data_IF_496294770729
#
_entry.id   IF_496294770729
#
_cell.length_a   1.000
_cell.length_b   1.000
_cell.length_c   1.000
_cell.angle_alpha   90.00
_cell.angle_beta   90.00
_cell.angle_gamma   90.00
#
_symmetry.space_group_name_H-M   'P 1'
#
loop_
_entity.id
_entity.type
_entity.pdbx_description
1 polymer ?
#
# COMPACT_ATOMS: atom_id res chain seq x y z
N UNK A 1 20.06 -7.36 -63.77
CA UNK A 1 19.07 -7.28 -63.67
C UNK A 1 18.14 -7.50 -62.13
N UNK A 2 18.30 -6.44 -61.44
CA UNK A 2 17.98 -7.35 -59.58
C UNK A 2 17.30 -6.29 -59.78
N UNK A 3 16.01 -6.66 -59.22
CA UNK A 3 14.70 -6.12 -58.72
C UNK A 3 15.36 -5.82 -57.44
N UNK A 4 15.36 -4.73 -56.60
CA UNK A 4 14.76 -4.28 -55.05
C UNK A 4 13.09 -4.65 -55.04
N UNK A 5 12.67 -5.25 -53.96
CA UNK A 5 10.93 -4.89 -53.49
C UNK A 5 11.05 -3.62 -53.00
N UNK A 6 10.00 -2.78 -53.45
CA UNK A 6 9.09 -1.24 -52.66
C UNK A 6 8.62 -1.80 -51.64
N UNK A 7 9.29 -1.07 -50.52
CA UNK A 7 8.47 -0.82 -49.14
C UNK A 7 7.52 0.16 -49.33
N UNK A 8 6.20 -0.49 -48.66
CA UNK A 8 4.60 -0.28 -49.07
C UNK A 8 4.85 0.72 -48.02
N UNK A 9 4.41 2.19 -47.90
CA UNK A 9 3.90 2.95 -46.56
C UNK A 9 2.77 2.97 -46.23
N UNK A 10 2.39 1.99 -45.59
CA UNK A 10 1.15 2.07 -45.04
C UNK A 10 0.79 0.62 -43.97
N UNK A 11 0.72 1.29 -42.48
CA UNK A 11 0.91 0.61 -41.54
C UNK A 11 -0.42 0.05 -40.87
N UNK A 12 -1.81 -0.03 -41.91
CA UNK A 12 -3.19 -0.11 -41.78
C UNK A 12 -3.18 -1.39 -41.74
N UNK A 13 -2.84 -1.99 -42.96
CA UNK A 13 -3.50 -3.10 -43.95
C UNK A 13 -2.50 -4.67 -43.62
N UNK A 14 -1.05 -5.08 -42.55
CA UNK A 14 -0.54 -5.70 -42.56
C UNK A 14 -1.17 -6.49 -41.57
N UNK A 15 -2.44 -6.66 -41.38
CA UNK A 15 -2.88 -7.54 -40.35
C UNK A 15 -3.88 -8.47 -41.10
N UNK A 16 -4.22 -8.43 -42.45
CA UNK A 16 -5.35 -9.20 -42.99
C UNK A 16 -4.95 -10.37 -44.24
N UNK A 17 -4.26 -11.47 -43.93
CA UNK A 17 -4.07 -12.33 -44.57
C UNK A 17 -3.72 -13.54 -43.80
N UNK A 18 -4.97 -15.10 -43.89
CA UNK A 18 -4.86 -16.02 -43.27
C UNK A 18 -3.82 -16.90 -43.61
N UNK A 19 -2.68 -16.53 -44.52
CA UNK A 19 -1.88 -17.69 -44.74
C UNK A 19 -0.25 -17.29 -44.52
N UNK A 20 0.01 -16.63 -43.11
CA UNK A 20 1.63 -16.67 -43.00
C UNK A 20 1.60 -17.24 -41.26
N UNK A 21 0.40 -17.89 -40.64
CA UNK A 21 0.19 -18.72 -39.67
C UNK A 21 0.89 -20.18 -39.55
N UNK A 22 1.17 -20.83 -40.42
CA UNK A 22 1.26 -22.21 -40.79
C UNK A 22 2.90 -22.12 -40.22
N UNK A 23 3.77 -21.89 -39.32
CA UNK A 23 5.01 -22.44 -38.98
C UNK A 23 4.93 -22.95 -37.71
N UNK A 24 4.86 -24.23 -37.65
CA UNK A 24 4.71 -25.20 -36.79
C UNK A 24 6.00 -25.10 -35.43
N UNK A 25 5.76 -24.40 -34.61
CA UNK A 25 6.88 -24.70 -33.31
C UNK A 25 6.11 -25.69 -32.60
N UNK A 26 6.75 -26.77 -32.41
CA UNK A 26 6.54 -28.50 -31.67
C UNK A 26 7.02 -27.97 -30.22
N UNK A 27 5.22 -27.50 -29.98
CA UNK A 27 5.05 -27.47 -28.69
C UNK A 27 5.30 -28.86 -27.48
N UNK A 28 6.40 -28.99 -27.19
CA UNK A 28 6.31 -30.29 -26.16
C UNK A 28 5.16 -30.36 -25.19
N UNK A 29 4.78 -31.63 -25.23
CA UNK A 29 3.73 -31.48 -24.29
C UNK A 29 3.95 -31.53 -22.94
N UNK A 30 3.16 -30.86 -21.99
CA UNK A 30 3.11 -30.69 -20.26
C UNK A 30 3.45 -32.34 -19.46
N UNK A 31 3.17 -33.58 -20.42
CA UNK A 31 3.42 -34.73 -19.89
C UNK A 31 5.08 -35.17 -19.93
N UNK A 32 5.86 -34.70 -21.10
CA UNK A 32 6.54 -34.84 -21.67
C UNK A 32 7.77 -34.76 -20.54
N UNK A 33 7.64 -33.03 -20.26
CA UNK A 33 8.43 -32.00 -19.60
C UNK A 33 8.10 -32.46 -17.95
N UNK A 34 7.07 -33.29 -17.53
CA UNK A 34 7.11 -33.68 -16.11
C UNK A 34 7.81 -35.09 -15.98
N UNK A 35 8.34 -35.73 -17.32
CA UNK A 35 8.74 -36.99 -17.54
C UNK A 35 10.44 -37.28 -17.53
N UNK A 36 10.57 -35.86 -18.02
CA UNK A 36 12.11 -35.48 -18.01
C UNK A 36 12.46 -34.88 -16.66
N UNK A 37 11.58 -34.29 -15.76
CA UNK A 37 11.78 -33.73 -14.54
C UNK A 37 11.89 -35.49 -13.50
N UNK A 38 11.63 -36.42 -13.82
CA UNK A 38 11.12 -37.60 -12.97
C UNK A 38 12.51 -38.33 -12.76
N UNK A 39 13.32 -38.58 -14.51
CA UNK A 39 14.54 -38.84 -14.80
C UNK A 39 15.75 -38.42 -14.07
N UNK A 40 15.82 -37.43 -13.85
CA UNK A 40 17.04 -36.41 -13.53
C UNK A 40 18.32 -37.48 -12.33
N UNK A 41 18.79 -37.64 -11.93
CA UNK A 41 19.25 -38.02 -11.03
C UNK A 41 19.87 -37.28 -9.89
N UNK A 42 19.32 -36.95 -8.85
CA UNK A 42 19.84 -36.30 -7.46
C UNK A 42 20.72 -37.27 -7.05
N UNK A 43 22.11 -36.70 -7.52
CA UNK A 43 22.98 -36.14 -6.18
C UNK A 43 23.33 -35.67 -5.23
N UNK A 44 22.90 -36.30 -4.01
CA UNK A 44 23.09 -35.31 -2.85
C UNK A 44 24.47 -35.54 -2.03
N UNK A 45 25.25 -35.08 -2.66
CA UNK A 45 26.66 -34.91 -1.91
C UNK A 45 26.01 -33.77 -0.24
N UNK A 46 26.43 -34.80 0.99
CA UNK A 46 26.31 -33.73 2.15
C UNK A 46 27.24 -33.79 2.51
N UNK A 47 27.36 -32.49 2.42
CA UNK A 47 28.57 -31.61 3.24
C UNK A 47 28.12 -31.76 4.03
N UNK A 48 29.17 -32.30 5.47
CA UNK A 48 29.17 -31.74 6.71
C UNK A 48 30.39 -31.25 7.00
N UNK A 49 29.59 -30.00 7.65
CA UNK A 49 30.13 -28.47 8.19
C UNK A 49 30.42 -28.99 9.59
N UNK A 50 31.82 -29.46 10.25
CA UNK A 50 32.18 -29.39 11.52
C UNK A 50 32.02 -28.48 12.24
N UNK A 51 31.45 -27.99 12.84
CA UNK A 51 31.84 -26.35 13.46
C UNK A 51 32.98 -26.56 14.32
N UNK A 52 34.01 -25.96 14.37
CA UNK A 52 34.94 -25.08 15.18
C UNK A 52 34.93 -25.03 16.21
N UNK A 53 34.73 -25.36 17.95
CA UNK A 53 34.80 -24.83 18.75
C UNK A 53 35.69 -22.96 18.89
N UNK A 54 35.84 -22.10 18.69
CA UNK A 54 36.18 -20.60 19.17
C UNK A 54 35.99 -20.39 20.69
N UNK A 55 37.30 -21.04 21.11
CA UNK A 55 38.01 -20.11 22.11
C UNK A 55 37.16 -18.99 23.01
N UNK A 56 36.80 -18.53 23.71
CA UNK A 56 36.71 -17.71 24.67
C UNK A 56 37.52 -17.09 25.41
N UNK A 57 38.40 -16.07 24.60
CA UNK A 57 39.18 -15.35 26.15
C UNK A 57 38.65 -14.53 26.99
N UNK A 58 39.26 -14.85 28.01
CA UNK A 58 39.32 -14.69 29.25
C UNK A 58 38.95 -12.85 29.16
N UNK A 59 37.80 -12.55 30.59
CA UNK A 59 37.46 -11.51 31.07
C UNK A 59 38.09 -11.04 31.48
N UNK A 60 38.53 -9.88 31.31
CA UNK A 60 39.74 -8.75 31.91
C UNK A 60 39.11 -7.99 32.96
N UNK A 61 39.47 -7.76 33.68
CA UNK A 61 39.20 -7.51 35.17
C UNK A 61 38.81 -5.59 35.04
N UNK A 62 37.62 -5.17 35.41
CA UNK A 62 37.50 -3.33 35.56
C UNK A 62 38.66 -3.21 36.59
N UNK A 63 39.76 -2.12 36.16
CA UNK A 63 40.14 -1.58 37.60
C UNK A 63 38.86 -0.33 38.35
N UNK A 64 39.18 0.00 39.61
CA UNK A 64 38.11 0.27 40.06
C UNK A 64 37.64 2.29 40.33
N UNK A 65 36.74 2.21 40.75
CA UNK A 65 36.26 3.63 40.67
C UNK A 65 36.83 4.59 41.98
N UNK A 66 37.34 5.66 41.55
CA UNK A 66 38.28 6.60 42.50
C UNK A 66 37.50 7.69 42.66
N UNK A 67 37.17 8.47 43.91
CA UNK A 67 36.31 9.24 44.22
C UNK A 67 36.09 10.36 43.52
N UNK A 68 35.38 11.39 43.46
CA UNK A 68 35.32 12.85 42.69
C UNK A 68 35.27 13.75 43.99
N UNK A 69 35.88 14.74 43.54
CA UNK A 69 36.43 16.11 44.44
C UNK A 69 35.10 17.04 44.20
N UNK A 70 34.83 17.41 45.28
CA UNK A 70 33.67 18.55 45.30
C UNK A 70 34.26 20.08 44.72
N UNK A 71 32.77 20.24 44.44
CA UNK A 71 32.26 21.96 43.50
C UNK A 71 33.00 23.06 44.49
N UNK A 72 33.08 24.31 43.60
CA UNK A 72 33.17 24.91 43.96
C UNK A 72 31.72 25.99 43.73
N UNK A 73 30.75 26.57 44.63
CA UNK A 73 29.74 27.51 44.42
C UNK A 73 30.46 28.79 43.44
N UNK A 74 30.27 29.71 42.91
CA UNK A 74 30.05 30.90 42.63
C UNK A 74 28.87 31.69 41.34
N UNK A 75 27.82 32.37 41.66
CA UNK A 75 27.56 33.78 40.87
C UNK A 75 27.24 33.78 39.01
N UNK A 76 25.97 33.98 39.35
CA UNK A 76 25.52 34.97 38.41
C UNK A 76 24.78 35.98 39.51
N UNK A 77 24.88 37.48 38.66
CA UNK A 77 24.33 37.66 37.27
C UNK A 77 24.97 39.01 36.60
N UNK A 78 24.46 38.74 35.31
CA UNK A 78 24.80 40.40 34.73
C UNK A 78 24.38 40.91 33.48
N UNK A 79 23.07 40.94 33.27
CA UNK A 79 22.37 41.92 32.41
C UNK A 79 23.24 43.16 31.27
N UNK A 80 23.65 42.91 30.21
CA UNK A 80 23.17 44.05 29.24
C UNK A 80 23.44 43.84 27.89
N UNK A 81 22.95 44.42 26.69
CA UNK A 81 22.01 44.01 25.74
C UNK A 81 23.29 44.98 24.30
N UNK A 82 22.42 44.31 23.12
CA UNK A 82 22.53 45.02 22.25
C UNK A 82 24.36 45.33 21.26
N UNK A 83 24.43 44.75 19.96
CA UNK A 83 24.81 45.08 18.81
C UNK A 83 24.43 44.71 17.88
N UNK A 84 23.50 45.19 17.13
CA UNK A 84 23.32 45.35 15.17
C UNK A 84 24.60 44.58 14.59
N UNK A 85 24.27 43.98 13.64
CA UNK A 85 24.73 44.75 12.32
C UNK A 85 24.14 43.61 10.95
N UNK A 86 23.66 44.88 10.03
CA UNK A 86 23.14 44.42 8.61
C UNK A 86 24.65 44.41 8.08
N UNK A 87 23.97 43.56 7.47
CA UNK A 87 24.54 43.53 5.64
C UNK A 87 23.72 42.21 4.39
N UNK A 88 23.17 42.91 3.55
CA UNK A 88 22.73 42.72 2.37
C UNK A 88 23.20 42.07 1.23
N UNK A 89 22.52 41.01 0.55
CA UNK A 89 22.66 41.28 -0.51
C UNK A 89 21.54 40.24 -0.78
N UNK A 90 20.97 39.64 -2.00
CA UNK A 90 20.96 40.59 -3.36
C UNK A 90 20.07 39.86 -4.00
N UNK A 91 18.38 40.09 -4.12
CA UNK A 91 18.06 39.54 -5.67
C UNK A 91 18.62 38.15 -6.52
N UNK A 92 18.07 37.29 -7.00
CA UNK A 92 17.22 37.01 -8.56
C UNK A 92 15.36 36.17 -8.05
N UNK A 93 15.32 37.03 -8.73
CA UNK A 93 13.65 36.68 -9.13
C UNK A 93 13.62 36.12 -10.79
N UNK A 94 13.32 34.96 -11.12
CA UNK A 94 12.74 34.56 -12.29
C UNK A 94 11.71 33.18 -11.66
N UNK A 95 10.33 33.86 -11.76
CA UNK A 95 9.30 33.88 -12.79
C UNK A 95 9.00 32.90 -13.53
N UNK A 96 7.86 32.38 -13.93
CA UNK A 96 6.90 31.44 -14.94
C UNK A 96 7.50 30.56 -15.53
N UNK A 97 6.55 29.09 -15.66
CA UNK A 97 5.12 29.32 -16.07
C UNK A 97 5.07 27.90 -15.45
N UNK A 98 3.78 27.39 -15.21
CA UNK A 98 2.12 27.62 -15.54
C UNK A 98 1.91 26.12 -16.27
N UNK A 99 0.88 25.24 -15.00
CA UNK A 99 0.26 24.51 -15.89
C UNK A 99 -0.86 24.21 -14.46
N UNK A 100 -1.94 25.28 -14.89
CA UNK A 100 -3.59 25.18 -14.67
C UNK A 100 -4.29 25.54 -15.33
N UNK A 101 -4.58 24.72 -16.24
CA UNK A 101 -6.01 24.49 -17.26
C UNK A 101 -6.76 23.55 -17.40
N UNK A 102 -7.32 23.23 -16.29
CA UNK A 102 -8.79 22.03 -16.74
C UNK A 102 -9.85 22.46 -15.71
N UNK A 103 -10.07 23.34 -15.33
CA UNK A 103 -11.29 23.68 -14.81
C UNK A 103 -12.09 24.61 -15.16
N UNK A 104 -13.03 23.77 -16.07
CA UNK A 104 -14.22 23.91 -16.99
C UNK A 104 -15.47 24.76 -15.84
N UNK A 105 -15.67 26.10 -15.99
CA UNK A 105 -16.75 26.59 -15.05
C UNK A 105 -18.05 26.02 -15.49
N UNK A 106 -18.47 25.06 -15.28
CA UNK A 106 -19.70 24.63 -15.19
C UNK A 106 -20.26 25.13 -14.11
N UNK A 107 -21.49 26.27 -14.09
CA UNK A 107 -22.21 26.43 -13.31
C UNK A 107 -23.53 25.41 -12.55
N UNK A 108 -23.05 24.91 -11.36
CA UNK A 108 -24.39 24.07 -11.15
C UNK A 108 -24.93 25.12 -10.33
N UNK A 109 -26.67 25.22 -10.50
CA UNK A 109 -27.47 25.88 -9.63
C UNK A 109 -27.62 24.98 -8.27
N UNK A 110 -27.49 26.11 -7.18
CA UNK A 110 -27.83 25.59 -5.36
C UNK A 110 -28.90 25.80 -5.54
N UNK A 111 -29.71 24.35 -5.25
CA UNK A 111 -30.65 24.38 -4.50
C UNK A 111 -30.42 23.46 -3.34
N UNK A 112 -30.55 24.35 -1.73
CA UNK A 112 -31.03 23.46 -0.93
C UNK A 112 -30.62 22.44 -0.18
N UNK A 113 -29.48 22.48 0.91
CA UNK A 113 -29.56 21.47 2.32
C UNK A 113 -29.40 22.61 3.41
N UNK A 114 -30.46 22.23 3.92
CA UNK A 114 -31.01 22.66 5.46
C UNK A 114 -30.54 21.84 6.39
N UNK A 115 -29.43 21.84 7.31
CA UNK A 115 -29.40 20.99 8.50
C UNK A 115 -27.76 20.73 9.09
N UNK A 116 -28.22 21.07 10.05
CA UNK A 116 -26.60 21.57 10.55
C UNK A 116 -26.35 20.62 11.70
N UNK A 117 -24.48 20.37 11.12
CA UNK A 117 -23.87 19.45 11.94
C UNK A 117 -22.15 19.44 11.06
N UNK A 118 -21.65 20.50 11.84
CA UNK A 118 -20.16 20.00 11.43
C UNK A 118 -19.17 20.96 11.02
N UNK A 119 -18.99 21.80 11.02
CA UNK A 119 -17.88 22.48 9.66
C UNK A 119 -16.32 22.25 9.21
N UNK A 120 -16.22 21.02 9.76
CA UNK A 120 -14.90 20.19 9.43
C UNK A 120 -15.06 18.87 8.44
N UNK A 121 -16.35 18.53 9.05
CA UNK A 121 -16.94 17.21 7.88
C UNK A 121 -17.25 17.54 6.51
N UNK A 122 -18.55 18.85 6.37
CA UNK A 122 -18.63 19.30 4.73
C UNK A 122 -17.86 19.53 3.95
N UNK A 123 -16.69 19.77 4.51
CA UNK A 123 -15.46 20.26 3.05
C UNK A 123 -14.68 19.27 2.20
N UNK A 124 -15.09 18.44 2.88
CA UNK A 124 -13.91 16.28 2.29
C UNK A 124 -14.96 16.16 1.16
N UNK A 125 -16.38 16.40 1.95
CA UNK A 125 -17.34 15.48 0.68
C UNK A 125 -17.93 16.02 -0.26
N UNK A 126 -17.00 17.31 -0.70
CA UNK A 126 -16.95 18.38 -2.02
C UNK A 126 -16.12 17.97 -2.80
N UNK A 127 -14.96 17.43 -2.71
CA UNK A 127 -13.50 17.37 -3.28
C UNK A 127 -13.48 15.99 -3.66
N UNK A 128 -14.41 14.89 -3.36
CA UNK A 128 -14.23 13.99 -4.12
C UNK A 128 -15.05 13.51 -5.38
N UNK A 129 -15.62 14.52 -6.37
CA UNK A 129 -16.54 14.77 -7.44
C UNK A 129 -15.45 14.89 -8.53
N UNK A 130 -15.03 13.56 -8.90
CA UNK A 130 -14.49 13.84 -10.19
C UNK A 130 -15.43 12.97 -11.13
N UNK A 131 -15.89 14.07 -11.58
CA UNK A 131 -16.70 12.89 -13.13
C UNK A 131 -15.74 12.10 -14.10
N UNK A 132 -15.51 11.23 -13.78
CA UNK A 132 -15.68 10.03 -15.25
C UNK A 132 -16.52 10.09 -16.05
N UNK A 133 -16.56 10.42 -16.99
CA UNK A 133 -17.53 10.67 -18.28
C UNK A 133 -17.29 9.61 -18.99
N UNK A 134 -18.08 8.25 -18.79
CA UNK A 134 -17.69 7.42 -19.71
C UNK A 134 -18.93 6.46 -19.57
N UNK A 135 -20.17 7.09 -20.71
CA UNK A 135 -21.35 5.93 -20.94
C UNK A 135 -22.29 6.14 -19.28
N UNK A 136 -22.68 7.54 -19.78
CA UNK A 136 -24.44 7.58 -19.41
C UNK A 136 -24.98 7.75 -18.08
N UNK A 137 -24.44 6.86 -16.85
CA UNK A 137 -24.69 6.78 -16.19
C UNK A 137 -23.81 7.29 -14.25
N UNK A 138 -24.53 8.48 -13.63
CA UNK A 138 -23.74 9.22 -13.42
C UNK A 138 -23.67 8.80 -11.71
N UNK A 139 -22.67 7.92 -11.15
CA UNK A 139 -22.51 7.55 -10.00
C UNK A 139 -22.10 8.52 -9.30
N UNK A 140 -22.78 9.24 -8.30
CA UNK A 140 -22.07 9.59 -7.20
C UNK A 140 -21.86 8.86 -6.58
N UNK A 141 -20.51 8.52 -5.85
CA UNK A 141 -20.50 7.61 -4.74
C UNK A 141 -20.47 8.64 -3.55
N UNK A 142 -21.33 8.77 -2.48
CA UNK A 142 -21.16 9.26 -1.12
C UNK A 142 -21.12 8.18 -0.70
N UNK A 143 -20.40 8.48 0.45
CA UNK A 143 -19.55 7.49 1.63
C UNK A 143 -20.85 7.12 2.11
N UNK A 144 -22.04 7.31 1.87
CA UNK A 144 -23.52 7.01 2.75
C UNK A 144 -24.66 6.29 2.27
N UNK A 145 -23.77 4.90 2.65
CA UNK A 145 -25.11 3.79 2.74
C UNK A 145 -25.43 3.38 1.59
N UNK A 146 -24.87 3.39 0.03
CA UNK A 146 -25.16 2.78 -1.34
C UNK A 146 -24.85 1.63 -0.84
N UNK A 147 -25.85 0.50 -1.23
CA UNK A 147 -25.93 -0.67 -1.98
C UNK A 147 -24.81 -0.82 -2.55
N UNK A 148 -23.31 -1.43 -2.13
CA UNK A 148 -22.98 -1.79 -3.73
C UNK A 148 -23.32 -2.57 -4.47
N UNK A 149 -24.29 -2.53 -5.61
CA UNK A 149 -25.12 -3.02 -6.50
C UNK A 149 -24.13 -4.18 -7.13
N UNK A 150 -22.47 -3.73 -7.11
CA UNK A 150 -22.09 -4.84 -7.65
C UNK A 150 -21.88 -6.35 -7.20
N UNK A 151 -21.46 -7.54 -8.07
CA UNK A 151 -21.26 -8.57 -6.99
C UNK A 151 -20.23 -8.55 -6.55
N UNK A 152 -20.16 -9.02 -5.32
CA UNK A 152 -18.87 -9.35 -4.16
C UNK A 152 -17.87 -9.75 -5.12
N UNK A 153 -18.04 -10.79 -5.89
CA UNK A 153 -16.46 -11.25 -6.90
C UNK A 153 -15.79 -9.64 -7.66
N UNK A 154 -16.37 -9.26 -8.15
CA UNK A 154 -15.80 -8.18 -8.98
C UNK A 154 -15.59 -6.98 -7.60
N UNK A 155 -15.51 -6.58 -6.56
CA UNK A 155 -14.86 -6.02 -5.64
C UNK A 155 -13.73 -6.71 -5.41
N UNK A 156 -13.61 -7.56 -5.32
CA UNK A 156 -12.11 -8.56 -6.01
C UNK A 156 -11.11 -8.37 -6.71
N UNK A 157 -10.00 -7.18 -6.67
CA UNK A 157 -9.38 -7.53 -7.65
C UNK A 157 -8.24 -7.76 -7.86
N UNK A 158 -8.04 -8.76 -6.99
CA UNK A 158 -6.86 -10.01 -6.92
C UNK A 158 -6.76 -10.60 -7.94
N UNK A 159 -7.58 -11.13 -8.33
CA UNK A 159 -8.07 -12.19 -9.63
C UNK A 159 -8.34 -11.38 -11.30
N UNK A 160 -9.56 -10.33 -10.85
CA UNK A 160 -9.73 -9.79 -11.62
C UNK A 160 -9.37 -9.23 -13.44
N UNK A 161 -10.04 -9.16 -14.10
CA UNK A 161 -9.20 -8.96 -15.46
C UNK A 161 -9.53 -7.69 -15.60
N UNK A 162 -10.72 -7.11 -14.93
CA UNK A 162 -11.32 -5.43 -14.91
C UNK A 162 -11.18 -4.83 -13.48
N UNK A 163 -11.06 -4.12 -13.24
CA UNK A 163 -11.44 -2.81 -11.97
C UNK A 163 -13.17 -2.10 -12.05
N UNK A 164 -13.53 -3.00 -10.96
CA UNK A 164 -14.70 -2.66 -10.77
C UNK A 164 -15.10 -0.50 -10.20
N UNK A 165 -15.99 0.20 -10.83
CA UNK A 165 -16.15 1.32 -10.55
C UNK A 165 -16.17 1.78 -9.11
N UNK A 166 -16.43 0.87 -7.75
CA UNK A 166 -16.26 1.08 -6.62
C UNK A 166 -15.03 0.48 -6.26
N UNK A 167 -14.25 -0.12 -6.37
CA UNK A 167 -12.58 -0.14 -5.95
C UNK A 167 -12.00 1.07 -7.00
N UNK A 168 -12.01 1.46 -8.23
CA UNK A 168 -11.45 2.41 -8.76
C UNK A 168 -11.55 3.71 -8.07
N UNK A 169 -13.29 4.01 -7.51
CA UNK A 169 -13.12 5.19 -6.92
C UNK A 169 -12.82 5.56 -5.55
N UNK A 170 -12.77 4.27 -5.06
CA UNK A 170 -12.02 4.25 -3.49
C UNK A 170 -10.43 4.38 -4.08
N UNK A 171 -9.70 3.70 -5.43
CA UNK A 171 -8.23 3.73 -5.57
C UNK A 171 -7.95 5.27 -5.58
N UNK A 172 -8.72 5.75 -6.18
CA UNK A 172 -8.33 7.86 -6.88
C UNK A 172 -8.80 8.12 -5.50
N UNK A 173 -9.57 8.15 -4.37
CA UNK A 173 -9.51 8.81 -3.41
C UNK A 173 -8.32 8.58 -2.52
N UNK A 174 -7.79 7.48 -2.52
CA UNK A 174 -6.41 7.06 -2.07
C UNK A 174 -5.27 7.64 -2.48
N UNK A 175 -5.18 7.52 -3.49
CA UNK A 175 -3.96 8.40 -4.60
C UNK A 175 -4.08 9.93 -4.34
N UNK A 176 -5.55 10.56 -4.24
CA UNK A 176 -5.22 11.49 -3.27
C UNK A 176 -4.57 11.91 -2.29
N UNK A 177 -5.01 11.54 -1.09
CA UNK A 177 -4.19 11.18 0.07
C UNK A 177 -2.67 11.07 -0.15
N UNK A 178 -2.39 10.06 -1.14
CA UNK A 178 -0.50 10.32 -1.75
C UNK A 178 0.03 10.96 -1.96
N UNK A 179 -0.86 12.33 -3.34
CA UNK A 179 -0.76 13.19 -3.69
C UNK A 179 -0.55 14.48 -2.41
N UNK A 180 -1.41 14.12 -1.36
CA UNK A 180 -1.33 14.99 -0.45
C UNK A 180 -0.23 14.72 0.84
N UNK A 181 1.06 13.84 0.48
CA UNK A 181 1.37 13.06 1.93
C UNK A 181 0.92 12.62 2.67
N UNK A 182 -0.32 12.31 2.80
CA UNK A 182 -1.13 11.83 3.96
C UNK A 182 -0.91 10.28 4.05
N UNK A 183 -1.29 9.76 2.75
CA UNK A 183 -0.76 8.05 2.71
C UNK A 183 0.87 7.91 1.78
N UNK A 184 1.56 7.38 2.61
CA UNK A 184 2.91 6.64 2.41
C UNK A 184 3.80 5.57 1.91
N UNK A 185 4.21 5.08 1.13
CA UNK A 185 4.69 3.85 0.94
C UNK A 185 6.26 3.26 1.43
N UNK A 186 6.52 2.73 1.89
CA UNK A 186 7.86 1.86 2.21
C UNK A 186 8.33 1.84 0.66
N UNK A 187 9.64 0.95 1.12
CA UNK A 187 10.95 0.69 -0.33
C UNK A 187 10.39 -1.10 -0.19
N UNK A 188 10.56 -1.46 -0.57
CA UNK A 188 10.07 -1.74 -2.46
C UNK A 188 8.41 -1.01 -1.72
N UNK A 189 7.58 0.06 -2.62
CA UNK A 189 6.81 0.50 -2.66
C UNK A 189 5.15 0.02 -3.58
N UNK A 190 4.08 -0.53 -2.69
CA UNK A 190 3.51 -1.02 -2.81
C UNK A 190 2.18 0.05 -3.42
N UNK A 191 2.09 1.52 -3.35
CA UNK A 191 1.53 2.26 -3.84
C UNK A 191 1.10 2.23 -5.19
N UNK A 192 2.04 1.38 -6.22
CA UNK A 192 2.09 1.74 -7.40
C UNK A 192 0.52 0.85 -7.91
N UNK A 193 0.39 -0.16 -6.41
CA UNK A 193 -0.79 -1.45 -6.78
C UNK A 193 -2.23 -0.25 -6.75
N UNK A 194 -2.49 0.08 -6.09
CA UNK A 194 -3.21 1.49 -5.93
C UNK A 194 -3.58 2.44 -7.11
N UNK A 195 -2.56 2.95 -7.88
CA UNK A 195 -2.25 3.94 -8.81
C UNK A 195 -2.77 3.10 -10.01
N UNK A 196 -2.81 1.69 -10.20
CA UNK A 196 -3.13 1.19 -11.54
C UNK A 196 -4.59 0.90 -10.89
N UNK A 197 -5.02 0.49 -10.31
CA UNK A 197 -6.58 1.01 -9.62
C UNK A 197 -7.33 1.86 -10.05
N UNK A 198 -6.69 2.83 -9.73
CA UNK A 198 -7.14 4.34 -9.62
C UNK A 198 -7.39 5.07 -11.48
N UNK A 199 -6.32 4.53 -11.99
CA UNK A 199 -6.61 4.48 -13.53
C UNK A 199 -7.20 3.18 -14.10
N UNK A 200 -8.24 2.16 -13.26
CA UNK A 200 -8.93 1.26 -13.76
C UNK A 200 -7.89 0.24 -14.64
N UNK A 201 -6.66 0.33 -14.37
CA UNK A 201 -5.59 -1.04 -15.01
C UNK A 201 -5.77 -2.00 -14.13
N UNK A 202 -6.28 -3.10 -14.42
CA UNK A 202 -6.28 -4.52 -14.38
C UNK A 202 -4.76 -5.02 -14.63
N UNK A 203 -3.80 -4.95 -13.41
CA UNK A 203 -2.47 -5.27 -13.79
C UNK A 203 -2.81 -7.15 -13.05
N UNK A 204 -2.02 -7.77 -13.85
CA UNK A 204 -2.29 -9.17 -13.49
C UNK A 204 -0.96 -9.42 -12.20
N UNK A 205 -1.66 -10.13 -11.29
CA UNK A 205 -1.33 -10.12 -10.23
C UNK A 205 -0.72 -8.95 -9.46
N UNK A 206 -1.37 -7.82 -9.39
CA UNK A 206 -1.37 -6.97 -8.56
C UNK A 206 -2.73 -6.21 -8.43
N UNK A 207 -3.74 -6.81 -8.29
CA UNK A 207 -4.85 -6.19 -7.64
C UNK A 207 -4.94 -6.57 -5.68
N UNK A 208 -6.07 -5.91 -5.59
CA UNK A 208 -5.55 -5.13 -4.00
C UNK A 208 -7.15 -5.31 -3.96
N UNK A 209 -6.97 -6.51 -2.85
CA UNK A 209 -8.48 -6.84 -2.01
C UNK A 209 -9.27 -5.20 -1.55
N UNK A 210 -10.89 -5.20 -1.93
CA UNK A 210 -11.39 -4.06 -1.54
C UNK A 210 -11.30 -3.72 -0.03
N UNK A 211 -11.21 -5.15 0.42
CA UNK A 211 -11.13 -4.43 1.94
C UNK A 211 -10.14 -3.96 2.70
N UNK A 212 -8.96 -4.41 1.96
CA UNK A 212 -7.79 -3.78 1.84
C UNK A 212 -7.70 -1.89 1.85
N UNK A 213 -8.24 -1.81 1.01
CA UNK A 213 -8.33 -0.10 0.68
C UNK A 213 -9.37 0.07 1.18
N UNK A 214 -10.64 -0.14 1.99
CA UNK A 214 -11.11 0.49 2.60
C UNK A 214 -10.63 0.23 4.35
N UNK A 215 -9.53 -0.65 4.59
CA UNK A 215 -8.87 -0.61 6.02
C UNK A 215 -8.15 0.71 5.72
N UNK A 216 -6.93 1.10 4.98
CA UNK A 216 -6.70 1.98 4.38
C UNK A 216 -7.50 3.41 4.73
N UNK A 217 -8.38 3.51 4.21
CA UNK A 217 -9.04 4.60 4.02
C UNK A 217 -9.54 4.43 5.84
N UNK A 218 -10.41 3.78 6.33
CA UNK A 218 -10.46 4.04 7.63
C UNK A 218 -9.47 4.39 8.43
N UNK A 219 -8.46 4.19 8.51
CA UNK A 219 -7.11 4.33 8.93
C UNK A 219 -6.54 6.27 8.42
N UNK A 220 -7.01 6.42 7.31
CA UNK A 220 -6.26 7.97 6.66
C UNK A 220 -7.62 8.56 7.20
N UNK A 221 -9.31 8.22 7.74
CA UNK A 221 -10.16 9.07 8.60
C UNK A 221 -9.61 9.36 10.28
N UNK A 222 -9.12 8.17 10.63
CA UNK A 222 -8.55 8.66 11.89
C UNK A 222 -7.12 8.77 12.15
N UNK A 223 -6.30 9.15 11.24
CA UNK A 223 -4.46 9.23 11.39
C UNK A 223 -4.32 10.61 10.69
N UNK A 224 -3.64 11.65 10.81
CA UNK A 224 -3.07 12.63 9.82
C UNK A 224 -2.10 11.83 8.54
N UNK A 225 -1.82 11.19 8.88
CA UNK A 225 -0.43 10.05 8.43
C UNK A 225 -0.72 8.68 8.38
N UNK A 226 -0.54 7.64 7.06
CA UNK A 226 -0.57 6.79 7.88
C UNK A 226 0.57 5.77 6.37
N UNK A 227 1.06 5.17 6.88
CA UNK A 227 2.22 4.90 6.01
C UNK A 227 2.36 2.98 6.26
N UNK A 228 2.58 2.37 4.40
CA UNK A 228 1.85 1.29 3.93
C UNK A 228 3.53 0.99 3.59
N UNK A 229 3.46 -0.62 4.09
CA UNK A 229 4.84 -1.49 3.92
C UNK A 229 4.99 -2.15 2.89
N UNK A 230 3.58 -3.10 2.82
CA UNK A 230 3.20 -3.89 2.33
C UNK A 230 1.87 -4.07 1.55
N UNK A 231 1.58 -4.43 0.85
CA UNK A 231 0.15 -4.88 -0.04
C UNK A 231 0.00 -6.23 -0.65
N UNK A 232 0.44 -5.87 -1.90
CA UNK A 232 0.37 -7.25 -2.87
C UNK A 232 1.94 -7.51 -3.02
N UNK A 233 2.94 -8.46 -2.35
CA UNK A 233 3.75 -8.87 -2.72
C UNK A 233 4.17 -9.79 -3.57
N UNK A 234 2.86 -10.29 -4.48
CA UNK A 234 2.91 -11.47 -5.75
C UNK A 234 3.14 -10.18 -6.77
N UNK A 235 2.87 -8.53 -6.57
CA UNK A 235 3.16 -7.56 -7.75
C UNK A 235 4.56 -7.58 -7.79
N UNK A 236 5.03 -7.48 -7.00
CA UNK A 236 6.63 -7.28 -6.91
C UNK A 236 7.43 -8.32 -6.61
N UNK A 237 6.97 -9.55 -6.85
CA UNK A 237 7.87 -10.93 -7.20
C UNK A 237 8.75 -10.89 -5.23
N UNK A 238 8.26 -10.23 -4.54
CA UNK A 238 8.83 -10.30 -2.96
C UNK A 238 8.39 -11.66 -2.45
N UNK A 239 9.08 -12.71 -2.03
CA UNK A 239 8.95 -13.67 -1.18
C UNK A 239 9.43 -13.31 0.17
N UNK A 240 8.60 -13.45 1.15
CA UNK A 240 8.90 -12.91 2.60
C UNK A 240 8.20 -13.05 3.81
N UNK A 241 8.63 -13.48 4.86
CA UNK A 241 7.51 -14.25 6.16
C UNK A 241 7.08 -15.66 5.52
N UNK A 242 5.75 -16.08 5.50
CA UNK A 242 5.31 -17.64 5.22
C UNK A 242 5.21 -17.02 4.03
N UNK A 243 5.99 -16.64 3.02
CA UNK A 243 6.37 -17.48 1.66
C UNK A 243 5.34 -17.10 0.69
N UNK A 244 4.88 -18.04 0.29
CA UNK A 244 3.89 -17.72 -0.85
C UNK A 244 2.53 -18.16 -0.32
N UNK A 245 2.31 -18.65 0.72
CA UNK A 245 1.09 -18.89 1.97
C UNK A 245 0.83 -17.61 2.65
N UNK A 246 1.38 -16.38 2.25
CA UNK A 246 1.25 -15.26 2.47
C UNK A 246 0.36 -14.28 2.19
N UNK A 247 -1.11 -14.10 2.51
CA UNK A 247 -1.82 -12.97 2.08
C UNK A 247 -1.26 -11.97 1.34
N UNK A 248 -0.36 -11.12 1.34
CA UNK A 248 0.36 -10.86 0.51
C UNK A 248 0.61 -11.42 -0.81
N UNK A 249 0.62 -12.76 -1.23
CA UNK A 249 1.08 -13.85 -2.31
C UNK A 249 0.49 -14.17 -2.62
N UNK A 250 -0.69 -14.94 -1.47
CA UNK A 250 -1.39 -16.51 -2.36
C UNK A 250 -2.57 -15.43 -3.06
N UNK A 251 -3.46 -16.62 -3.88
CA UNK A 251 -4.47 -16.34 -4.83
C UNK A 251 -4.82 -15.27 -5.34
N UNK A 252 -3.46 -14.33 -5.49
CA UNK A 252 -4.02 -13.27 -6.30
C UNK A 252 -2.59 -12.28 -5.84
N UNK A 253 -2.30 -12.39 -4.60
CA UNK A 253 -1.84 -11.29 -3.56
C UNK A 253 -3.01 -10.19 -2.94
N UNK A 254 -2.30 -9.28 -2.72
CA UNK A 254 -3.16 -8.21 -2.53
C UNK A 254 -4.43 -8.08 -1.38
N UNK A 255 -4.22 -9.35 -0.48
CA UNK A 255 -5.57 -10.15 0.44
C UNK A 255 -4.65 -9.11 1.86
N UNK A 256 -3.95 -8.64 2.18
CA UNK A 256 -3.32 -7.77 3.58
C UNK A 256 -2.74 -6.59 2.98
N UNK A 257 -2.44 -6.23 4.09
CA UNK A 257 -2.10 -4.59 4.58
C UNK A 257 -0.99 -4.88 5.55
N UNK A 258 0.18 -4.17 5.57
CA UNK A 258 0.91 -4.12 6.59
C UNK A 258 1.48 -2.60 7.13
N UNK A 259 0.69 -2.06 7.93
CA UNK A 259 1.02 -0.90 8.15
C UNK A 259 2.41 -0.45 8.97
N UNK A 260 3.02 0.22 9.29
CA UNK A 260 4.39 0.50 9.28
C UNK A 260 4.77 1.78 10.40
N UNK A 261 3.80 2.51 10.32
CA UNK A 261 3.50 3.81 10.29
C UNK A 261 2.30 4.71 10.24
N UNK A 262 2.07 5.38 11.29
CA UNK A 262 0.72 6.02 11.71
C UNK A 262 1.22 7.34 12.46
N UNK A 263 0.94 8.67 11.94
CA UNK A 263 0.91 10.07 12.06
C UNK A 263 2.69 9.88 12.78
N UNK A 264 3.83 9.61 11.88
CA UNK A 264 4.69 9.81 12.07
C UNK A 264 5.10 8.84 13.12
N UNK A 265 4.80 8.17 13.94
CA UNK A 265 5.18 7.00 14.61
C UNK A 265 5.45 5.73 14.12
N UNK A 266 6.26 4.83 14.07
CA UNK A 266 6.89 3.79 13.43
C UNK A 266 5.60 2.63 14.36
N UNK A 267 5.01 1.61 13.96
CA UNK A 267 4.06 0.62 14.62
C UNK A 267 4.97 -0.34 15.32
N UNK A 268 4.38 -1.73 15.66
CA UNK A 268 4.66 -2.90 16.28
C UNK A 268 3.73 -3.41 16.12
N UNK A 269 2.40 -3.16 16.23
CA UNK A 269 1.57 -4.28 16.15
C UNK A 269 1.24 -4.46 17.65
N UNK A 270 1.08 -3.65 18.41
CA UNK A 270 1.31 -3.61 19.90
C UNK A 270 1.50 -2.19 20.52
N UNK A 271 2.05 -1.53 20.01
CA UNK A 271 2.29 -0.01 20.17
C UNK A 271 0.87 0.98 20.72
N UNK A 272 0.90 2.06 20.98
CA UNK A 272 -0.88 2.56 21.26
C UNK A 272 -1.30 3.27 19.88
N UNK A 273 -0.75 3.05 18.94
CA UNK A 273 -1.43 3.53 17.45
C UNK A 273 -1.84 2.08 16.63
N UNK A 274 -0.87 1.36 17.31
CA UNK A 274 -1.46 0.04 16.38
C UNK A 274 -3.15 -0.30 17.33
N UNK A 275 -3.36 -0.51 18.35
CA UNK A 275 -3.65 -0.92 19.68
C UNK A 275 -5.37 0.04 19.15
N UNK A 276 -4.81 1.34 19.44
CA UNK A 276 -5.84 2.34 18.57
C UNK A 276 -6.53 2.00 17.42
N UNK A 277 -5.83 1.65 16.02
CA UNK A 277 -6.12 1.34 14.84
C UNK A 277 -6.93 -0.30 14.96
N UNK A 278 -6.64 -1.06 15.58
CA UNK A 278 -7.30 -2.01 16.14
C UNK A 278 -8.54 -2.35 16.47
N UNK A 279 -8.41 -1.13 17.39
CA UNK A 279 -10.04 -0.98 17.99
C UNK A 279 -11.08 -0.36 17.19
N UNK A 280 -10.79 0.48 16.70
CA UNK A 280 -11.41 1.11 14.86
C UNK A 280 -11.99 0.44 14.00
N UNK A 281 -10.88 -0.58 13.58
CA UNK A 281 -11.51 -1.82 12.89
C UNK A 281 -11.85 -3.12 13.04
N UNK A 282 -11.88 -3.34 14.78
CA UNK A 282 -12.26 -4.77 14.83
C UNK A 282 -13.49 -4.90 14.67
N UNK A 283 -14.69 -3.92 14.78
CA UNK A 283 -16.28 -3.99 14.86
C UNK A 283 -16.83 -3.90 13.20
N UNK A 284 -15.72 -3.03 12.26
CA UNK A 284 -15.81 -3.11 11.17
C UNK A 284 -15.41 -4.18 9.73
N UNK A 285 -14.57 -4.55 10.46
CA UNK A 285 -14.02 -6.35 9.48
C UNK A 285 -14.92 -7.20 9.71
N UNK A 286 -15.27 -7.77 8.76
CA UNK A 286 -15.99 -9.31 8.70
C UNK A 286 -14.90 -10.03 9.44
N UNK A 287 -15.47 -11.12 9.81
CA UNK A 287 -15.37 -12.14 10.86
C UNK A 287 -14.37 -12.76 10.05
N UNK A 288 -13.39 -13.57 10.79
CA UNK A 288 -12.13 -14.23 10.35
C UNK A 288 -11.37 -13.66 9.79
N UNK A 289 -11.25 -12.30 9.56
CA UNK A 289 -9.71 -11.24 9.42
C UNK A 289 -8.63 -11.71 10.17
N UNK A 290 -8.00 -11.47 9.91
CA UNK A 290 -6.60 -11.87 9.93
C UNK A 290 -5.78 -10.91 10.66
N UNK A 291 -5.02 -10.71 12.06
CA UNK A 291 -4.42 -9.86 12.46
C UNK A 291 -3.33 -10.52 13.22
N UNK A 292 -2.36 -9.89 13.02
CA UNK A 292 -0.43 -10.21 13.25
C UNK A 292 0.21 -9.83 14.05
N UNK A 293 1.09 -9.74 14.56
CA UNK A 293 1.51 -9.49 16.08
C UNK A 293 0.92 -9.97 17.03
N UNK A 294 0.15 -11.06 17.81
CA UNK A 294 -0.39 -11.11 18.81
C UNK A 294 0.54 -11.84 19.87
N UNK A 295 2.16 -12.00 19.81
CA UNK A 295 2.92 -11.84 21.11
C UNK A 295 3.60 -10.23 21.57
N UNK A 296 3.25 -9.36 20.67
CA UNK A 296 3.50 -7.44 20.57
C UNK A 296 2.67 -7.54 21.66
N UNK A 297 1.50 -7.48 21.83
CA UNK A 297 0.48 -6.97 22.56
C UNK A 297 0.07 -7.40 23.67
N UNK A 298 -0.53 -6.94 24.41
CA UNK A 298 -1.21 -7.75 25.32
C UNK A 298 -2.59 -8.05 25.35
N UNK A 299 -3.47 -9.19 25.65
CA UNK A 299 -4.54 -9.49 25.36
C UNK A 299 -5.60 -8.66 24.85
N UNK A 300 -6.02 -8.56 24.22
CA UNK A 300 -7.37 -8.10 23.99
C UNK A 300 -8.79 -8.53 23.39
N UNK A 301 -9.98 -8.45 24.07
CA UNK A 301 -11.27 -8.77 23.44
C UNK A 301 -11.51 -8.25 22.03
N UNK A 302 -11.42 -9.36 21.11
CA UNK A 302 -11.58 -9.02 19.78
C UNK A 302 -12.62 -9.72 19.25
N UNK A 303 -13.85 -9.24 18.47
CA UNK A 303 -15.14 -9.94 18.00
C UNK A 303 -14.58 -10.54 17.10
N UNK A 304 -14.05 -9.81 15.72
CA UNK A 304 -14.07 -10.34 14.66
C UNK A 304 -12.49 -10.73 13.75
N UNK A 305 -11.72 -9.65 14.36
CA UNK A 305 -10.03 -10.30 14.29
C UNK A 305 -9.74 -11.67 14.82
N UNK A 306 -9.02 -12.11 14.11
CA UNK A 306 -8.54 -13.97 14.30
C UNK A 306 -7.08 -13.52 14.60
N UNK A 307 -6.40 -13.28 16.30
CA UNK A 307 -4.68 -13.28 15.89
C UNK A 307 -3.96 -14.49 15.70
N UNK A 308 -2.80 -13.71 14.86
CA UNK A 308 -1.81 -14.74 14.96
C UNK A 308 0.26 -14.23 15.18
N UNK A 309 0.68 -15.23 15.06
CA UNK A 309 2.00 -14.57 15.27
C UNK A 309 2.74 -13.97 14.01
N UNK A 310 3.20 -13.13 14.46
CA UNK A 310 4.12 -12.08 13.05
C UNK A 310 5.16 -11.38 13.95
N UNK A 311 6.07 -10.92 13.38
CA UNK A 311 6.70 -10.00 13.28
C UNK A 311 6.62 -8.78 14.02
N UNK A 312 7.18 -8.16 15.53
CA UNK A 312 6.77 -6.92 16.12
C UNK A 312 7.38 -5.24 15.12
N UNK A 313 7.14 -5.28 14.01
CA UNK A 313 7.95 -3.80 13.05
C UNK A 313 6.97 -3.37 12.72
N UNK A 314 5.76 -4.55 12.25
CA UNK A 314 4.69 -3.46 11.86
C UNK A 314 3.23 -4.00 12.25
N UNK A 315 1.87 -3.41 12.02
CA UNK A 315 0.49 -4.18 12.23
C UNK A 315 0.03 -4.19 11.04
N UNK A 316 0.14 -6.18 10.61
CA UNK A 316 -0.45 -6.48 9.98
C UNK A 316 -2.07 -7.07 9.93
N UNK A 317 -2.67 -6.81 8.76
CA UNK A 317 -4.32 -7.36 8.65
C UNK A 317 -4.36 -7.77 7.40
N UNK A 318 -4.88 -8.97 7.31
CA UNK A 318 -5.09 -9.87 6.31
C UNK A 318 -6.35 -10.28 6.34
N UNK A 319 -7.31 -10.08 4.77
CA UNK A 319 -9.00 -10.59 4.59
C UNK A 319 -8.73 -12.39 3.78
N UNK A 320 -7.46 -13.08 3.38
CA UNK A 320 -7.69 -13.80 2.51
C UNK A 320 -8.29 -14.83 3.26
N UNK A 321 -8.84 -15.30 4.58
CA UNK A 321 -9.78 -15.72 5.30
C UNK A 321 -11.07 -15.42 5.57
N UNK A 322 -11.33 -14.36 5.69
CA UNK A 322 -12.12 -13.07 6.07
C UNK A 322 -13.27 -13.59 5.44
N UNK A 323 -14.52 -13.46 5.98
CA UNK A 323 -16.13 -13.63 5.60
C UNK A 323 -16.46 -12.34 4.82
N UNK A 324 -17.20 -12.23 3.97
CA UNK A 324 -18.09 -11.13 3.81
C UNK A 324 -16.99 -10.46 2.63
N UNK A 325 -17.22 -9.17 1.88
CA UNK A 325 -16.68 -8.51 0.11
C UNK A 325 -15.83 -7.50 0.82
N UNK A 326 -16.94 -6.52 1.84
CA UNK A 326 -16.62 -5.57 2.69
C UNK A 326 -16.48 -5.08 4.12
N UNK A 327 -15.88 -4.14 4.65
CA UNK A 327 -15.96 -3.62 6.01
C UNK A 327 -17.27 -3.06 6.12
N UNK A 328 -18.01 -3.33 7.10
CA UNK A 328 -19.20 -2.96 7.52
C UNK A 328 -19.00 -1.49 7.88
N UNK A 329 -19.34 -0.17 6.81
CA UNK A 329 -19.51 0.94 7.24
C UNK A 329 -20.38 1.34 8.63
N UNK A 330 -19.80 2.00 9.80
CA UNK A 330 -21.12 2.47 10.87
C UNK A 330 -21.72 3.17 10.58
#
# INVERSE_FOLDING_TARGET
>A
MDQQPELSDDPATAFTTAEELTSTQTFTSRRARLEAERTRPRKRERIVVKPARAERPARAERPARAPRPARPVRTAPATRPARSDRRHWGVHAVVMLALAAFFGTAALPAYATTGEGSTVGAARTALAVQTLTGGGVTQVVARDGLDIQESPQALDSTTNSTVSPTVQALAVQLMGAVASGRLVGSTPNHLGEIADLAEGHAVQSCGVDYRVLQAISVALDNFNQVGVSDINRRCTGQIEGAGTDSAHYADGGGHAVDFYLLNGSPLTGGDAKSMELIRILDPLVPDGTGLGQIGCRSSMDLSNFKPFDDTCNHLHIDFLKSDGPALRYG
#
